data_IF_709330992348
#
_entry.id   IF_709330992348
#
_cell.length_a   1.000
_cell.length_b   1.000
_cell.length_c   1.000
_cell.angle_alpha   90.00
_cell.angle_beta   90.00
_cell.angle_gamma   90.00
#
_symmetry.space_group_name_H-M   'P 1'
#
loop_
_entity.id
_entity.type
_entity.pdbx_description
1 polymer ?
#
# COMPACT_ATOMS: atom_id res chain seq x y z
N UNK A 1 -7.83 -6.59 -18.12
CA UNK A 1 -8.30 -5.66 -17.72
C UNK A 1 -7.29 -4.60 -17.18
N UNK A 2 -7.11 -3.46 -17.41
CA UNK A 2 -6.22 -2.23 -17.00
C UNK A 2 -6.58 -2.04 -15.31
N UNK A 3 -5.53 -2.54 -14.35
CA UNK A 3 -5.97 -1.76 -13.41
C UNK A 3 -4.33 -1.52 -12.29
N UNK A 4 -5.16 -0.47 -11.45
CA UNK A 4 -4.08 0.45 -10.57
C UNK A 4 -4.40 0.35 -8.72
N UNK A 5 -2.94 0.73 -8.27
CA UNK A 5 -3.50 0.93 -6.73
C UNK A 5 -2.90 2.10 -6.62
N UNK A 6 -3.26 3.22 -5.76
CA UNK A 6 -2.48 4.00 -5.53
C UNK A 6 -2.92 4.63 -3.81
N UNK A 7 -1.42 4.78 -2.71
CA UNK A 7 -2.04 4.73 -1.90
C UNK A 7 -1.41 6.56 -1.35
N UNK A 8 -2.21 7.25 -1.06
CA UNK A 8 -1.70 9.01 -0.19
C UNK A 8 -2.17 8.78 1.33
N UNK A 9 -1.16 9.82 1.63
CA UNK A 9 -1.49 9.91 2.92
C UNK A 9 -0.35 10.22 3.99
N UNK A 10 -0.15 10.36 5.16
CA UNK A 10 0.92 10.81 6.05
C UNK A 10 1.95 9.61 6.18
N UNK A 11 2.99 9.88 5.56
CA UNK A 11 4.17 8.80 5.96
C UNK A 11 5.39 9.13 7.10
N UNK A 12 5.89 7.85 7.99
CA UNK A 12 7.03 8.65 8.89
C UNK A 12 8.00 7.64 7.95
N UNK A 13 8.81 8.09 7.49
CA UNK A 13 10.00 7.53 6.65
C UNK A 13 11.26 7.52 7.09
N UNK A 14 11.84 6.65 7.69
CA UNK A 14 13.17 6.42 8.72
C UNK A 14 14.08 5.41 8.14
N UNK A 15 15.46 5.56 8.51
CA UNK A 15 16.67 5.00 7.91
C UNK A 15 16.55 5.09 6.42
N UNK A 16 16.90 6.22 5.74
CA UNK A 16 17.22 6.45 4.81
C UNK A 16 18.81 6.28 4.08
N UNK A 17 18.36 5.10 2.93
CA UNK A 17 19.13 4.23 2.35
C UNK A 17 19.35 4.59 0.95
N UNK A 18 20.75 5.28 0.44
CA UNK A 18 20.97 5.42 -0.89
C UNK A 18 21.22 4.04 -1.58
N UNK A 19 21.09 3.92 -2.91
CA UNK A 19 21.34 3.26 -3.76
C UNK A 19 22.73 3.48 -4.25
N UNK A 20 23.73 2.37 -4.56
CA UNK A 20 25.28 3.57 -4.81
C UNK A 20 25.05 3.30 -6.32
N UNK A 21 25.15 4.71 -6.96
CA UNK A 21 25.27 5.19 -8.20
C UNK A 21 23.96 4.73 -9.20
N UNK A 22 22.75 5.64 -8.19
CA UNK A 22 22.07 5.86 -8.61
C UNK A 22 20.93 7.43 -7.75
N UNK A 23 20.22 8.16 -8.11
CA UNK A 23 19.47 9.38 -6.97
C UNK A 23 18.68 8.27 -6.68
N UNK A 24 18.25 7.07 -6.23
CA UNK A 24 17.50 6.43 -5.28
C UNK A 24 17.24 6.10 -3.99
N UNK A 25 16.59 6.59 -3.14
CA UNK A 25 16.30 6.04 -1.57
C UNK A 25 15.48 5.53 -1.48
N UNK A 26 15.88 4.54 -0.43
CA UNK A 26 15.16 3.44 -0.02
C UNK A 26 14.49 4.14 1.64
N UNK A 27 13.69 3.63 1.77
CA UNK A 27 13.38 4.20 3.60
C UNK A 27 12.46 2.96 4.17
N UNK A 28 12.26 2.33 5.28
CA UNK A 28 11.20 1.84 5.93
C UNK A 28 10.18 2.82 6.27
N UNK A 29 9.08 2.90 5.93
CA UNK A 29 7.94 3.59 5.98
C UNK A 29 6.92 2.88 6.82
N UNK A 30 6.52 4.03 7.51
CA UNK A 30 5.33 3.73 8.73
C UNK A 30 3.94 4.10 8.11
N UNK A 31 2.58 3.99 8.02
CA UNK A 31 1.37 4.47 7.93
C UNK A 31 0.63 4.31 9.08
N UNK A 32 -0.28 5.37 9.85
CA UNK A 32 -1.21 4.80 10.89
C UNK A 32 -2.64 4.54 10.36
N UNK A 33 -2.85 3.06 10.83
CA UNK A 33 -4.20 2.52 10.61
C UNK A 33 -5.36 2.66 11.00
N UNK A 34 -5.13 2.32 12.34
CA UNK A 34 -6.11 2.84 13.41
C UNK A 34 -5.37 2.53 14.59
N UNK A 35 -6.86 2.90 15.52
CA UNK A 35 -5.92 3.24 16.90
C UNK A 35 -5.51 1.81 17.70
N UNK A 36 -6.22 0.83 17.16
CA UNK A 36 -6.25 -0.71 17.17
C UNK A 36 -4.86 -1.83 16.71
N UNK A 37 -5.02 -1.04 15.49
CA UNK A 37 -4.02 -1.43 14.86
C UNK A 37 -2.47 -0.93 14.39
N UNK A 38 -1.63 -1.98 14.72
CA UNK A 38 -0.14 -1.50 14.22
C UNK A 38 0.14 -0.81 13.04
N UNK A 39 1.00 0.27 12.60
CA UNK A 39 1.20 1.00 11.72
C UNK A 39 1.43 0.29 10.89
N UNK A 40 1.30 0.18 9.11
CA UNK A 40 1.78 -0.40 8.35
C UNK A 40 3.80 -0.46 8.31
N UNK A 41 4.31 -1.74 7.79
CA UNK A 41 5.86 -1.28 7.72
C UNK A 41 6.31 -1.51 6.04
N UNK A 42 6.56 -0.45 5.39
CA UNK A 42 6.86 -0.60 3.87
C UNK A 42 8.12 -0.18 3.30
N UNK A 43 8.80 -1.17 2.68
CA UNK A 43 10.02 -0.90 1.99
C UNK A 43 9.74 0.32 1.10
N UNK A 44 9.70 1.48 0.82
CA UNK A 44 9.72 2.37 -0.03
C UNK A 44 10.89 2.95 -1.27
N UNK A 45 10.93 3.03 -2.26
CA UNK A 45 11.67 3.68 -2.77
C UNK A 45 11.49 5.02 -3.40
N UNK A 46 12.20 6.22 -3.50
CA UNK A 46 11.91 7.33 -4.19
C UNK A 46 13.27 7.25 -4.95
N UNK A 47 12.92 8.17 -5.71
CA UNK A 47 13.46 8.98 -7.05
C UNK A 47 14.37 10.11 -6.51
N UNK A 48 15.22 10.52 -5.90
CA UNK A 48 15.76 11.53 -5.36
C UNK A 48 15.95 12.65 -6.14
N UNK A 49 15.63 13.10 -7.57
CA UNK A 49 16.09 14.37 -8.61
C UNK A 49 16.40 15.46 -8.04
N UNK A 50 16.33 16.17 -6.98
CA UNK A 50 15.95 17.26 -6.00
C UNK A 50 17.30 17.00 -5.12
N UNK A 51 18.28 16.15 -4.97
CA UNK A 51 19.27 15.68 -4.08
C UNK A 51 18.65 16.00 -2.72
N UNK A 52 17.34 15.82 -1.97
CA UNK A 52 16.38 16.46 -1.12
C UNK A 52 17.65 15.63 0.43
N UNK A 53 17.76 16.07 1.54
CA UNK A 53 18.43 15.79 2.31
C UNK A 53 17.59 14.82 3.10
N UNK A 54 17.83 13.72 3.85
CA UNK A 54 16.80 13.32 4.82
C UNK A 54 17.22 13.12 6.45
N UNK A 55 16.44 13.73 7.38
CA UNK A 55 17.20 13.13 8.35
C UNK A 55 16.78 11.93 8.89
N UNK A 56 17.38 11.16 10.06
CA UNK A 56 17.09 9.80 9.83
C UNK A 56 15.59 9.62 9.88
N UNK A 57 15.11 10.14 10.57
CA UNK A 57 13.38 9.97 10.55
C UNK A 57 12.72 11.55 10.02
N UNK A 58 11.51 11.06 9.14
CA UNK A 58 11.09 12.43 8.41
C UNK A 58 9.48 12.17 8.52
N UNK A 59 8.58 13.30 8.63
CA UNK A 59 7.36 12.32 8.37
C UNK A 59 7.30 13.78 7.17
N UNK A 60 6.75 12.44 5.72
CA UNK A 60 6.07 13.06 4.86
C UNK A 60 4.74 12.64 4.15
N UNK A 61 3.97 14.39 3.20
CA UNK A 61 3.01 13.63 2.33
C UNK A 61 3.53 12.98 1.86
N UNK A 62 2.85 11.55 1.40
CA UNK A 62 3.12 10.68 0.34
C UNK A 62 2.05 10.44 -0.87
N UNK A 63 2.39 9.97 -1.87
CA UNK A 63 1.60 9.36 -3.07
C UNK A 63 2.51 8.24 -3.25
N UNK A 64 1.54 6.92 -3.36
CA UNK A 64 2.64 5.95 -3.42
C UNK A 64 1.88 4.88 -4.15
N UNK A 65 2.59 4.30 -5.11
CA UNK A 65 2.52 2.92 -5.92
C UNK A 65 2.76 1.96 -4.89
N UNK A 66 1.76 0.92 -4.46
CA UNK A 66 2.38 -0.45 -3.75
C UNK A 66 1.82 -1.42 -4.20
N UNK A 67 2.70 -3.15 -3.61
CA UNK A 67 1.73 -4.34 -3.70
C UNK A 67 2.68 -4.57 -2.81
N UNK A 68 2.10 -5.73 -2.15
CA UNK A 68 2.35 -6.91 -0.96
C UNK A 68 3.64 -7.07 -1.45
N UNK A 69 4.03 -7.60 -0.51
CA UNK A 69 5.82 -7.86 -0.73
C UNK A 69 5.48 -9.15 -0.69
N UNK A 70 6.51 -9.80 -1.39
CA UNK A 70 7.11 -11.18 -1.48
C UNK A 70 8.28 -11.37 -0.88
N UNK A 71 8.55 -12.78 0.04
CA UNK A 71 9.52 -13.11 0.66
C UNK A 71 11.05 -13.39 -0.41
N UNK A 72 10.82 -13.53 -1.63
CA UNK A 72 11.59 -13.47 -3.01
C UNK A 72 11.85 -11.96 -3.34
N UNK A 73 11.50 -10.98 -2.69
CA UNK A 73 12.11 -9.68 -3.05
C UNK A 73 13.35 -9.51 -2.40
N UNK A 74 14.47 -8.58 -3.07
CA UNK A 74 15.29 -7.92 -2.39
C UNK A 74 15.23 -6.75 -1.44
N UNK A 75 15.29 -6.59 -0.26
CA UNK A 75 14.93 -5.41 0.43
C UNK A 75 16.28 -4.85 1.22
N UNK A 76 16.76 -3.94 0.79
CA UNK A 76 17.74 -2.98 1.01
C UNK A 76 17.49 -2.66 2.51
N UNK A 77 17.83 -3.42 3.74
CA UNK A 77 17.49 -3.47 5.35
C UNK A 77 18.54 -4.12 5.96
N UNK A 78 19.83 -3.71 6.37
CA UNK A 78 20.31 -4.36 7.27
C UNK A 78 19.48 -4.52 8.77
N UNK A 79 18.35 -4.73 9.03
CA UNK A 79 17.89 -4.56 10.46
C UNK A 79 16.17 -5.02 10.28
N UNK A 80 15.54 -5.42 9.31
CA UNK A 80 14.67 -6.30 8.41
C UNK A 80 14.51 -7.17 7.21
N UNK A 81 14.31 -8.33 7.45
CA UNK A 81 14.18 -9.13 6.37
C UNK A 81 12.49 -8.96 5.53
N UNK A 82 12.40 -9.50 4.28
CA UNK A 82 11.39 -9.15 3.95
C UNK A 82 10.04 -9.41 4.34
N UNK A 83 9.65 -10.15 4.77
CA UNK A 83 8.96 -11.20 5.60
C UNK A 83 8.77 -9.66 7.17
N UNK A 84 9.53 -8.98 7.65
CA UNK A 84 8.62 -8.17 8.51
C UNK A 84 7.80 -6.78 7.72
N UNK A 85 8.19 -6.75 6.46
CA UNK A 85 6.83 -5.94 5.62
C UNK A 85 6.22 -6.01 5.12
N UNK A 86 5.16 -5.41 5.12
CA UNK A 86 3.55 -5.52 4.63
C UNK A 86 3.68 -5.25 3.00
N UNK A 87 4.52 -4.25 2.86
CA UNK A 87 4.21 -3.74 1.33
C UNK A 87 5.35 -3.32 0.76
N UNK A 88 5.71 -3.27 -0.35
CA UNK A 88 7.29 -2.55 -0.89
C UNK A 88 6.16 -1.44 -2.28
N UNK A 89 6.55 -0.51 -2.35
CA UNK A 89 6.40 0.24 -3.71
C UNK A 89 7.46 1.61 -4.02
N UNK A 90 7.21 2.57 -4.96
CA UNK A 90 7.36 3.32 -5.36
C UNK A 90 6.49 5.04 -4.50
N UNK A 91 7.31 5.97 -4.55
CA UNK A 91 6.96 7.02 -4.06
C UNK A 91 6.76 7.53 -5.16
N UNK A 92 6.00 8.36 -5.80
CA UNK A 92 5.68 9.23 -6.51
C UNK A 92 5.86 10.94 -6.48
N UNK A 93 5.06 10.65 -5.55
CA UNK A 93 5.22 12.40 -5.11
C UNK A 93 5.62 12.39 -3.16
N UNK A 94 6.05 13.16 -2.75
CA UNK A 94 6.96 13.49 -1.30
C UNK A 94 6.88 14.94 -1.60
N UNK A 95 6.56 15.14 -0.34
CA UNK A 95 6.30 16.41 0.59
C UNK A 95 6.76 16.37 1.39
N UNK A 96 8.26 16.41 2.13
CA UNK A 96 8.67 16.84 3.41
C UNK A 96 8.30 17.87 4.42
N UNK A 97 7.80 17.71 5.67
CA UNK A 97 7.19 18.70 6.65
C UNK A 97 8.07 18.51 7.64
N UNK A 98 8.88 17.45 7.91
CA UNK A 98 9.79 17.76 9.15
C UNK A 98 9.00 16.79 10.25
N UNK A 99 9.26 16.84 11.69
CA UNK A 99 8.63 16.55 12.72
C UNK A 99 8.54 17.57 13.78
N UNK A 100 7.54 18.47 13.12
CA UNK A 100 6.99 19.45 14.39
C UNK A 100 6.70 19.08 15.57
N UNK A 101 7.32 19.84 16.91
CA UNK A 101 7.24 19.12 18.31
C UNK A 101 5.45 19.25 18.24
N UNK A 102 5.19 17.80 18.97
CA UNK A 102 4.01 17.82 19.58
C UNK A 102 3.16 16.79 17.97
N UNK A 103 3.81 16.76 17.12
CA UNK A 103 3.01 16.29 15.79
C UNK A 103 2.82 14.70 15.84
N UNK A 104 1.62 14.50 15.82
CA UNK A 104 0.93 12.90 15.74
C UNK A 104 0.72 12.67 14.53
N UNK A 105 0.92 11.46 13.78
CA UNK A 105 1.05 11.33 12.43
C UNK A 105 0.17 10.00 12.34
N UNK A 106 -1.14 10.92 13.28
CA UNK A 106 -2.24 9.85 12.99
C UNK A 106 -3.64 9.77 12.26
N UNK A 107 -2.98 9.87 10.91
CA UNK A 107 -3.51 10.04 9.93
C UNK A 107 -3.76 8.87 9.07
N UNK A 108 -5.47 8.23 8.29
CA UNK A 108 -5.57 7.08 8.01
C UNK A 108 -5.00 7.46 6.46
N UNK A 109 -4.10 6.47 5.86
CA UNK A 109 -3.89 6.64 4.32
C UNK A 109 -5.28 6.31 3.42
N UNK A 110 -5.43 7.08 2.40
CA UNK A 110 -6.29 6.85 1.46
C UNK A 110 -5.68 5.90 0.99
N UNK A 111 -6.80 5.24 0.05
CA UNK A 111 -6.59 3.95 -0.79
C UNK A 111 -7.65 4.62 -2.08
N UNK A 112 -6.99 4.37 -3.35
CA UNK A 112 -7.45 4.72 -4.48
C UNK A 112 -7.07 3.22 -5.66
N UNK A 113 -8.23 2.35 -5.86
CA UNK A 113 -7.78 1.13 -6.79
C UNK A 113 -9.13 1.05 -8.02
N UNK A 114 -8.54 0.74 -9.09
CA UNK A 114 -9.19 0.65 -10.18
C UNK A 114 -8.99 -0.87 -10.31
N UNK A 115 -9.83 -2.01 -10.52
CA UNK A 115 -9.43 -2.93 -11.39
C UNK A 115 -11.17 -3.76 -11.17
N UNK A 116 -11.16 -5.30 -11.55
CA UNK A 116 -12.49 -5.87 -11.48
C UNK A 116 -12.32 -7.13 -10.25
N UNK A 117 -13.55 -5.99 -9.94
CA UNK A 117 -14.57 -6.75 -8.91
C UNK A 117 -14.63 -9.03 -8.60
N UNK A 118 -14.20 -9.00 -7.21
CA UNK A 118 -13.83 -10.16 -7.39
C UNK A 118 -14.59 -10.69 -5.31
N UNK A 119 -15.27 -11.96 -5.52
CA UNK A 119 -14.93 -12.40 -3.81
C UNK A 119 -16.01 -11.44 -3.32
N UNK A 120 -17.55 -11.45 -4.43
CA UNK A 120 -18.50 -10.09 -4.16
C UNK A 120 -19.39 -11.17 -3.27
N UNK A 121 -19.45 -10.12 -1.87
CA UNK A 121 -20.35 -10.98 -0.24
C UNK A 121 -21.10 -9.93 -0.40
N UNK A 122 -22.88 -10.26 -0.84
CA UNK A 122 -24.02 -9.20 -0.32
C UNK A 122 -24.57 -9.41 1.28
N UNK A 123 -23.59 -10.28 1.77
CA UNK A 123 -24.50 -10.51 3.41
C UNK A 123 -23.24 -9.39 4.20
N UNK A 124 -21.55 -9.49 4.01
CA UNK A 124 -20.90 -8.49 4.87
C UNK A 124 -21.05 -7.31 3.71
N UNK A 125 -21.54 -7.10 2.65
CA UNK A 125 -21.38 -5.62 2.01
C UNK A 125 -20.09 -5.18 1.57
N UNK A 126 -18.88 -6.42 1.35
CA UNK A 126 -17.70 -6.62 0.87
C UNK A 126 -17.33 -6.97 -0.40
N UNK A 127 -16.20 -6.99 -1.41
CA UNK A 127 -15.54 -7.32 -2.48
C UNK A 127 -14.05 -7.13 -2.03
N UNK A 128 -13.58 -7.67 -3.67
CA UNK A 128 -12.18 -7.30 -3.30
C UNK A 128 -11.16 -7.05 -5.08
N UNK A 129 -10.37 -6.41 -5.01
CA UNK A 129 -9.53 -6.09 -5.90
C UNK A 129 -8.32 -6.26 -6.26
N UNK A 130 -8.08 -7.35 -6.68
CA UNK A 130 -6.19 -7.38 -6.95
C UNK A 130 -5.86 -6.65 -8.39
N UNK A 131 -4.90 -5.76 -7.61
CA UNK A 131 -4.80 -4.80 -8.68
C UNK A 131 -3.18 -4.75 -9.18
N UNK A 132 -2.96 -5.09 -10.54
CA UNK A 132 -1.26 -5.39 -10.66
C UNK A 132 -0.75 -4.21 -11.54
N UNK A 133 0.37 -3.77 -11.12
CA UNK A 133 0.61 -2.50 -11.54
C UNK A 133 2.55 -2.55 -11.52
N UNK A 134 3.11 -2.17 -12.63
CA UNK A 134 4.51 -1.53 -12.71
C UNK A 134 5.18 -1.10 -11.53
N UNK A 135 6.03 -1.74 -11.02
CA UNK A 135 6.82 -0.99 -9.59
C UNK A 135 8.66 -0.98 -10.42
N UNK A 136 9.67 0.07 -10.11
CA UNK A 136 10.31 0.04 -10.49
C UNK A 136 11.86 -0.57 -9.34
N UNK A 137 10.52 -0.90 -7.90
CA UNK A 137 10.96 -2.05 -7.25
C UNK A 137 11.44 -3.16 -7.58
N UNK A 138 10.50 -3.94 -8.35
CA UNK A 138 10.62 -4.94 -8.69
C UNK A 138 9.83 -4.93 -9.80
N UNK A 139 10.81 -5.49 -10.99
CA UNK A 139 10.59 -5.09 -12.45
C UNK A 139 10.19 -7.09 -13.37
N UNK A 140 9.94 -7.62 -11.73
CA UNK A 140 8.99 -8.70 -12.55
C UNK A 140 7.14 -8.07 -12.73
N UNK A 141 6.99 -8.89 -13.78
CA UNK A 141 5.24 -7.93 -14.23
C UNK A 141 4.22 -8.45 -13.03
N UNK A 142 4.24 -8.86 -12.02
CA UNK A 142 3.48 -9.83 -11.31
C UNK A 142 3.51 -8.90 -9.95
N UNK A 143 3.38 -7.51 -9.86
CA UNK A 143 3.38 -7.07 -8.51
C UNK A 143 1.55 -6.76 -7.85
N UNK A 144 1.35 -7.46 -7.39
CA UNK A 144 -0.10 -7.52 -6.78
C UNK A 144 -0.46 -6.78 -5.78
N UNK A 145 -1.49 -5.58 -5.61
CA UNK A 145 -1.60 -5.25 -4.36
C UNK A 145 -3.42 -5.72 -4.19
N UNK A 146 -3.22 -6.98 -3.31
CA UNK A 146 -4.84 -7.19 -3.10
C UNK A 146 -5.73 -5.94 -2.00
N UNK A 147 -6.48 -5.94 -1.93
CA UNK A 147 -7.55 -4.95 -1.02
C UNK A 147 -8.99 -5.81 -1.23
N UNK A 148 -9.05 -5.72 -0.10
CA UNK A 148 -10.44 -6.10 0.45
C UNK A 148 -11.02 -4.72 0.55
N UNK A 149 -12.55 -4.50 0.18
CA UNK A 149 -13.20 -3.24 0.61
C UNK A 149 -14.67 -3.50 1.84
N UNK A 150 -15.27 -3.17 2.05
CA UNK A 150 -16.19 -3.02 3.03
C UNK A 150 -16.85 -1.82 2.92
N UNK A 151 -18.39 -1.91 2.81
CA UNK A 151 -19.05 -0.74 3.19
C UNK A 151 -19.44 -1.13 4.45
N UNK A 152 -19.27 0.13 5.31
CA UNK A 152 -19.66 0.14 6.88
C UNK A 152 -21.03 0.60 6.88
N UNK A 153 -21.62 0.35 8.17
CA UNK A 153 -23.24 0.19 8.19
C UNK A 153 -22.78 1.89 8.80
N UNK A 154 -23.33 2.92 8.15
CA UNK A 154 -23.17 4.61 8.08
C UNK A 154 -24.35 4.97 8.15
N UNK A 155 -24.98 6.09 8.03
CA UNK A 155 -26.09 6.58 7.61
C UNK A 155 -26.10 6.85 5.67
N UNK A 156 -25.24 7.14 5.24
CA UNK A 156 -24.76 7.64 4.00
C UNK A 156 -25.25 6.05 2.43
N UNK A 157 -25.25 5.07 3.96
CA UNK A 157 -25.41 3.44 2.89
C UNK A 157 -26.89 3.17 3.24
N UNK A 158 -27.85 3.75 4.49
CA UNK A 158 -28.99 2.88 4.50
C UNK A 158 -29.81 2.53 3.94
N UNK A 159 -29.87 3.20 2.17
CA UNK A 159 -31.06 2.44 1.64
C UNK A 159 -29.92 1.63 0.54
N UNK A 160 -29.16 1.86 0.36
CA UNK A 160 -28.14 0.96 -0.96
C UNK A 160 -26.90 1.06 -0.13
N UNK A 161 -25.63 -0.20 -0.14
CA UNK A 161 -24.69 -0.02 -0.21
C UNK A 161 -24.24 -0.19 -2.19
N UNK A 162 -23.38 0.54 -2.42
CA UNK A 162 -23.16 0.70 -4.05
C UNK A 162 -21.84 -1.14 -4.22
N UNK A 163 -22.47 -2.24 -3.97
CA UNK A 163 -21.86 -3.18 -4.09
C UNK A 163 -21.86 -3.28 -6.17
N UNK A 164 -20.21 -3.55 -6.49
CA UNK A 164 -20.41 -4.31 -7.65
C UNK A 164 -20.78 -5.71 -7.73
N UNK A 165 -21.26 -5.87 -9.63
CA UNK A 165 -21.53 -7.32 -9.89
C UNK A 165 -19.54 -7.98 -10.28
N UNK A 166 -19.80 -9.27 -10.16
CA UNK A 166 -18.44 -9.74 -10.30
C UNK A 166 -17.96 -9.16 -11.43
N UNK A 167 -16.51 -9.27 -11.25
CA UNK A 167 -16.08 -9.08 -12.96
C UNK A 167 -16.33 -7.78 -13.26
N UNK A 168 -17.07 -6.82 -12.88
CA UNK A 168 -17.25 -5.70 -13.05
C UNK A 168 -15.99 -4.68 -12.80
N UNK A 169 -15.48 -3.83 -13.57
CA UNK A 169 -14.58 -2.46 -13.43
C UNK A 169 -15.60 -1.91 -12.42
N UNK A 170 -14.24 -1.38 -11.62
CA UNK A 170 -14.56 -0.34 -10.91
C UNK A 170 -13.81 0.60 -10.22
N UNK A 171 -14.12 1.77 -9.65
CA UNK A 171 -12.40 2.32 -9.52
C UNK A 171 -13.52 3.05 -7.82
N UNK A 172 -12.66 2.66 -7.09
CA UNK A 172 -13.10 2.75 -5.62
C UNK A 172 -12.49 3.12 -4.37
N UNK A 173 -12.70 4.19 -3.58
CA UNK A 173 -11.61 5.05 -2.63
C UNK A 173 -12.23 4.64 -1.55
N UNK A 174 -10.98 5.02 -0.39
CA UNK A 174 -11.46 4.33 1.21
C UNK A 174 -10.27 5.02 1.73
N UNK A 175 -10.22 4.60 2.96
CA UNK A 175 -9.33 4.65 4.04
C UNK A 175 -8.80 3.34 3.94
N UNK A 176 -7.30 2.90 4.20
CA UNK A 176 -7.06 1.69 4.55
C UNK A 176 -6.94 1.90 6.13
N UNK A 177 -7.60 0.95 6.76
CA UNK A 177 -7.74 0.53 8.00
C UNK A 177 -7.08 -0.69 9.28
N UNK A 178 -6.23 -1.72 7.85
CA UNK A 178 -6.48 -2.73 8.42
C UNK A 178 -4.98 -3.37 7.28
N UNK A 179 -4.37 -4.48 7.63
CA UNK A 179 -3.62 -5.13 6.53
C UNK A 179 -3.67 -6.71 7.43
N UNK A 180 -3.71 -7.70 6.22
CA UNK A 180 -3.54 -8.73 6.78
C UNK A 180 -2.23 -9.52 6.68
N UNK A 181 -1.77 -9.97 7.44
CA UNK A 181 -0.02 -10.56 7.33
C UNK A 181 -0.44 -12.00 7.06
N UNK A 182 -1.58 -12.62 7.18
CA UNK A 182 -1.27 -14.25 7.48
C UNK A 182 -2.15 -14.28 6.12
N UNK A 183 -2.33 -13.78 5.18
CA UNK A 183 -2.97 -14.40 3.48
C UNK A 183 -1.97 -15.35 2.89
N UNK A 184 -1.76 -16.23 3.30
CA UNK A 184 -0.76 -17.02 2.69
C UNK A 184 -1.37 -17.38 1.21
N UNK A 185 -0.48 -17.48 0.08
CA UNK A 185 -0.45 -17.61 -1.14
C UNK A 185 -1.72 -19.01 -1.21
N UNK A 186 -2.86 -18.84 -1.40
CA UNK A 186 -3.60 -19.27 -1.93
C UNK A 186 -2.90 -19.82 -3.66
N UNK A 187 -2.23 -20.53 -4.20
CA UNK A 187 -1.72 -20.68 -5.12
C UNK A 187 -3.31 -21.44 -5.57
N UNK A 188 -3.73 -20.98 -6.51
CA UNK A 188 -4.55 -21.48 -7.49
C UNK A 188 -3.99 -23.38 -7.92
N UNK A 189 -4.72 -24.18 -7.58
CA UNK A 189 -3.79 -25.60 -7.73
C UNK A 189 -4.23 -25.83 -9.44
N UNK A 190 -3.70 -25.07 -10.06
CA UNK A 190 -3.33 -25.52 -11.64
C UNK A 190 -3.01 -26.93 -11.95
N UNK A 191 -4.08 -27.47 -11.22
CA UNK A 191 -4.08 -29.15 -11.51
C UNK A 191 -5.74 -29.56 -11.55
N UNK A 192 -5.59 -30.13 -13.19
CA UNK A 192 -6.76 -30.80 -13.56
C UNK A 192 -8.10 -29.43 -14.74
N UNK A 193 -8.39 -29.86 -15.53
CA UNK A 193 -8.00 -30.93 -16.73
C UNK A 193 -7.81 -30.27 -17.88
#
# INVERSE_FOLDING_TARGET
MPSSATISGVAVLENPRAIPNTNTIIFDSQMYLASSEPATVGSLRYFNENKLEFAPVSCCSVVIHAARISPDIEVFSDKLAAVDYHLFGDIISLIPFGLPENFTPKYHPFVSVCGAASNVDKQNSSFDITAEQYLSANKAYNNQFPVHFVFPDTPRWQNKKPLPGPGKPVVVDGFLTGVDVRATFRTRDVSRV
#
